data_IF_811523357648
#
_entry.id   IF_811523357648
#
_cell.length_a   1.000
_cell.length_b   1.000
_cell.length_c   1.000
_cell.angle_alpha   90.00
_cell.angle_beta   90.00
_cell.angle_gamma   90.00
#
_symmetry.space_group_name_H-M   'P 1'
#
loop_
_entity.id
_entity.type
_entity.pdbx_description
1 polymer ?
#
# COMPACT_ATOMS: atom_id res chain seq x y z
N UNK A 1 -67.41 -30.67 37.40
CA UNK A 1 -66.43 -31.35 37.13
C UNK A 1 -65.72 -31.44 35.60
N UNK A 2 -65.09 -30.68 35.60
CA UNK A 2 -64.45 -29.74 34.10
C UNK A 2 -62.77 -29.20 34.48
N UNK A 3 -62.11 -30.59 34.30
CA UNK A 3 -60.97 -30.24 34.36
C UNK A 3 -60.13 -29.68 33.48
N UNK A 4 -59.55 -28.35 34.21
CA UNK A 4 -59.11 -27.12 32.92
C UNK A 4 -57.94 -27.72 32.68
N UNK A 5 -57.39 -27.94 32.05
CA UNK A 5 -56.37 -28.19 31.11
C UNK A 5 -55.03 -27.26 30.76
N UNK A 6 -54.37 -27.51 32.21
CA UNK A 6 -52.71 -26.46 32.48
C UNK A 6 -51.88 -27.43 32.37
N UNK A 7 -51.56 -27.05 31.19
CA UNK A 7 -50.04 -27.74 30.44
C UNK A 7 -49.68 -27.89 29.13
N UNK A 8 -48.90 -27.03 28.55
CA UNK A 8 -48.36 -27.18 27.28
C UNK A 8 -48.17 -25.92 27.26
N UNK A 9 -47.13 -25.05 28.01
CA UNK A 9 -46.37 -23.87 27.48
C UNK A 9 -44.89 -24.61 27.76
N UNK A 10 -43.93 -24.53 26.89
CA UNK A 10 -42.31 -24.56 27.24
C UNK A 10 -42.30 -26.27 27.20
N UNK A 11 -41.96 -26.84 26.04
CA UNK A 11 -40.80 -27.50 25.60
C UNK A 11 -40.20 -26.57 23.89
N UNK A 12 -39.59 -25.59 25.16
CA UNK A 12 -38.18 -24.99 23.37
C UNK A 12 -37.24 -25.95 23.40
N UNK A 13 -37.76 -25.76 21.84
CA UNK A 13 -36.39 -26.63 20.86
C UNK A 13 -35.37 -26.48 21.49
N UNK A 14 -34.69 -27.23 22.48
CA UNK A 14 -32.97 -26.92 22.84
C UNK A 14 -31.78 -27.84 22.12
N UNK A 15 -32.02 -28.34 20.39
CA UNK A 15 -31.58 -28.87 20.27
C UNK A 15 -31.09 -27.62 19.24
N UNK A 16 -31.56 -26.53 18.89
CA UNK A 16 -31.61 -25.25 17.95
C UNK A 16 -29.78 -24.59 18.44
N UNK A 17 -28.80 -24.93 17.82
CA UNK A 17 -27.42 -24.33 18.09
C UNK A 17 -27.27 -22.83 17.56
N UNK A 18 -28.68 -22.12 17.22
CA UNK A 18 -28.56 -20.86 16.35
C UNK A 18 -30.26 -20.66 16.25
N UNK A 19 -30.65 -19.48 16.97
CA UNK A 19 -32.18 -19.38 17.10
C UNK A 19 -33.59 -19.31 15.89
N UNK A 20 -32.47 -19.28 14.71
CA UNK A 20 -32.88 -18.44 13.37
C UNK A 20 -32.67 -19.96 12.40
N UNK A 21 -31.92 -20.61 12.82
CA UNK A 21 -31.37 -22.30 11.66
C UNK A 21 -32.47 -22.77 11.14
N UNK A 22 -32.76 -23.05 10.27
CA UNK A 22 -33.85 -24.24 9.26
C UNK A 22 -33.46 -25.03 9.37
N UNK A 23 -31.98 -25.64 9.58
CA UNK A 23 -31.62 -27.67 8.97
C UNK A 23 -31.01 -27.83 10.55
N UNK A 24 -30.73 -29.10 10.60
CA UNK A 24 -30.16 -29.18 11.87
C UNK A 24 -28.67 -29.23 11.89
N UNK A 25 -28.44 -29.34 13.44
CA UNK A 25 -27.38 -28.25 14.05
C UNK A 25 -26.09 -28.77 13.37
N UNK A 26 -26.00 -30.21 13.49
CA UNK A 26 -24.89 -31.44 12.64
C UNK A 26 -24.43 -31.00 11.52
N UNK A 27 -25.95 -30.78 10.56
CA UNK A 27 -25.76 -30.74 8.98
C UNK A 27 -24.90 -29.45 8.62
N UNK A 28 -25.26 -27.80 9.68
CA UNK A 28 -24.73 -26.60 9.59
C UNK A 28 -22.94 -26.93 9.93
N UNK A 29 -22.58 -27.28 11.39
CA UNK A 29 -21.41 -27.51 11.33
C UNK A 29 -20.57 -28.35 10.49
N UNK A 30 -21.00 -29.62 9.83
CA UNK A 30 -20.42 -29.78 8.50
C UNK A 30 -20.42 -28.70 7.59
N UNK A 31 -21.33 -28.48 6.99
CA UNK A 31 -21.48 -27.08 5.70
C UNK A 31 -20.94 -26.53 6.34
N UNK A 32 -20.77 -25.29 7.61
CA UNK A 32 -19.07 -24.44 7.95
C UNK A 32 -17.53 -25.27 8.03
N UNK A 33 -17.49 -26.25 8.16
CA UNK A 33 -16.49 -26.94 8.37
C UNK A 33 -15.72 -27.03 6.90
N UNK A 34 -17.03 -27.12 5.73
CA UNK A 34 -16.70 -27.40 4.66
C UNK A 34 -16.17 -26.55 4.19
N UNK A 35 -16.87 -25.52 4.17
CA UNK A 35 -17.02 -23.60 3.54
C UNK A 35 -15.31 -23.21 3.84
N UNK A 36 -15.06 -23.15 5.34
CA UNK A 36 -13.87 -22.94 5.97
C UNK A 36 -12.73 -24.03 5.31
N UNK A 37 -12.42 -24.99 5.19
CA UNK A 37 -11.20 -25.96 4.72
C UNK A 37 -11.40 -25.38 3.04
N UNK A 38 -12.12 -25.21 2.57
CA UNK A 38 -12.37 -24.48 1.32
C UNK A 38 -11.32 -23.66 1.29
N UNK A 39 -11.93 -22.57 1.67
CA UNK A 39 -11.30 -21.33 1.79
C UNK A 39 -9.88 -20.81 2.41
N UNK A 40 -9.72 -22.39 3.31
CA UNK A 40 -8.48 -22.39 3.48
C UNK A 40 -7.31 -22.89 2.75
N UNK A 41 -8.04 -23.48 1.96
CA UNK A 41 -7.05 -24.47 0.56
C UNK A 41 -6.47 -23.21 -0.61
N UNK A 42 -8.03 -22.51 -1.07
CA UNK A 42 -7.86 -21.31 -1.38
C UNK A 42 -6.88 -20.40 -1.11
N UNK A 43 -7.03 -19.76 0.35
CA UNK A 43 -5.93 -18.68 0.39
C UNK A 43 -4.18 -19.31 0.76
N UNK A 44 -4.18 -20.39 0.86
CA UNK A 44 -3.06 -21.25 0.47
C UNK A 44 -2.13 -21.45 -1.12
N UNK A 45 -3.45 -21.49 -2.00
CA UNK A 45 -2.60 -21.92 -2.92
C UNK A 45 -2.85 -20.35 -3.86
N UNK A 46 -3.20 -19.45 -2.99
CA UNK A 46 -3.33 -18.09 -3.70
C UNK A 46 -1.96 -17.37 -2.84
N UNK A 47 -1.55 -17.52 -2.04
CA UNK A 47 -0.12 -17.36 -1.41
C UNK A 47 0.82 -18.22 -2.01
N UNK A 48 0.95 -19.47 -2.29
CA UNK A 48 1.82 -20.27 -3.31
C UNK A 48 1.98 -19.48 -4.53
N UNK A 49 0.76 -19.03 -5.36
CA UNK A 49 0.65 -18.76 -6.81
C UNK A 49 1.60 -17.21 -7.11
N UNK A 50 0.76 -16.45 -5.95
CA UNK A 50 1.73 -15.14 -5.49
C UNK A 50 3.18 -15.02 -5.14
N UNK A 51 3.36 -15.94 -4.22
CA UNK A 51 4.72 -15.55 -3.89
C UNK A 51 5.49 -16.59 -5.11
N UNK A 52 5.24 -16.80 -5.97
CA UNK A 52 6.22 -17.54 -7.53
C UNK A 52 5.83 -16.60 -8.42
N UNK A 53 4.64 -15.68 -8.66
CA UNK A 53 4.82 -14.57 -9.09
C UNK A 53 6.08 -13.54 -8.66
N UNK A 54 6.33 -13.25 -7.26
CA UNK A 54 6.77 -12.23 -6.49
C UNK A 54 8.56 -12.78 -7.22
N UNK A 55 8.67 -13.98 -6.67
CA UNK A 55 10.22 -14.41 -6.34
C UNK A 55 10.57 -14.58 -8.16
N UNK A 56 9.52 -15.07 -9.34
CA UNK A 56 10.59 -15.23 -10.48
C UNK A 56 10.32 -14.24 -10.96
N UNK A 57 11.47 -13.11 -10.88
CA UNK A 57 11.31 -11.99 -11.61
C UNK A 57 11.28 -11.45 -13.17
N UNK A 58 11.37 -12.12 -14.02
CA UNK A 58 10.61 -12.34 -15.67
C UNK A 58 9.55 -12.60 -15.93
N UNK A 59 8.60 -13.15 -14.58
CA UNK A 59 7.09 -12.83 -14.94
C UNK A 59 6.65 -11.21 -15.04
N UNK A 60 6.96 -10.64 -13.72
CA UNK A 60 6.90 -9.00 -13.57
C UNK A 60 7.14 -8.58 -14.99
N UNK A 61 8.56 -8.82 -15.20
CA UNK A 61 9.02 -7.58 -16.38
C UNK A 61 8.31 -8.40 -17.84
N UNK A 62 7.76 -9.34 -17.79
CA UNK A 62 7.19 -10.11 -19.51
C UNK A 62 6.12 -8.68 -19.74
N UNK A 63 5.15 -8.75 -18.62
CA UNK A 63 4.04 -8.32 -18.22
C UNK A 63 4.22 -6.97 -18.39
N UNK A 64 4.99 -6.20 -17.52
CA UNK A 64 5.16 -4.78 -18.32
C UNK A 64 6.22 -4.18 -19.38
N UNK A 65 7.08 -4.88 -19.73
CA UNK A 65 7.87 -4.63 -21.27
C UNK A 65 7.19 -5.09 -22.26
N UNK A 66 5.91 -6.18 -22.68
CA UNK A 66 5.74 -6.37 -23.28
C UNK A 66 4.36 -6.37 -23.66
N UNK A 67 3.91 -5.43 -25.06
CA UNK A 67 2.29 -5.47 -25.30
C UNK A 67 1.17 -6.55 -25.24
N UNK A 68 1.81 -7.78 -25.68
CA UNK A 68 1.06 -8.93 -25.63
C UNK A 68 0.78 -9.21 -23.77
N UNK A 69 2.21 -8.99 -22.67
CA UNK A 69 2.16 -9.25 -21.48
C UNK A 69 0.99 -8.20 -21.02
N UNK A 70 0.70 -6.76 -21.39
CA UNK A 70 0.15 -5.98 -20.81
C UNK A 70 -1.49 -6.17 -21.32
N UNK A 71 -2.05 -6.75 -22.35
CA UNK A 71 -3.37 -7.29 -22.67
C UNK A 71 -3.11 -9.06 -22.11
N UNK A 72 -2.64 -9.77 -21.60
CA UNK A 72 -2.66 -10.87 -20.61
C UNK A 72 -2.94 -10.33 -19.17
N UNK A 73 -2.70 -9.43 -18.84
CA UNK A 73 -2.79 -8.86 -17.42
C UNK A 73 -3.72 -8.13 -17.52
N UNK A 74 -4.81 -7.45 -18.57
CA UNK A 74 -5.80 -6.71 -18.58
C UNK A 74 -6.94 -7.90 -18.65
N UNK A 75 -6.66 -9.34 -19.67
CA UNK A 75 -7.60 -10.49 -19.11
C UNK A 75 -7.73 -10.80 -18.00
N UNK A 76 -6.03 -11.00 -17.51
CA UNK A 76 -6.09 -11.48 -15.93
C UNK A 76 -7.51 -10.47 -15.06
N UNK A 77 -7.21 -9.56 -15.27
CA UNK A 77 -8.02 -8.44 -14.40
C UNK A 77 -9.20 -8.55 -14.12
N UNK A 78 -9.84 -9.16 -15.54
CA UNK A 78 -11.30 -9.01 -16.17
C UNK A 78 -11.82 -10.65 -16.10
N UNK A 79 -10.95 -11.44 -16.12
CA UNK A 79 -11.42 -12.78 -15.89
C UNK A 79 -12.08 -13.06 -14.76
N UNK A 80 -11.72 -12.83 -13.08
CA UNK A 80 -12.54 -13.10 -12.04
C UNK A 80 -13.79 -13.19 -11.76
N UNK A 81 -14.24 -11.71 -12.28
CA UNK A 81 -15.63 -11.47 -12.72
C UNK A 81 -16.30 -12.09 -13.25
N UNK A 82 -15.36 -12.18 -14.43
CA UNK A 82 -16.52 -13.18 -15.46
C UNK A 82 -16.90 -14.22 -14.84
N UNK A 83 -15.79 -15.04 -14.26
CA UNK A 83 -15.61 -16.62 -13.63
C UNK A 83 -17.13 -16.42 -13.09
N UNK A 84 -17.49 -15.29 -11.87
CA UNK A 84 -18.25 -15.63 -10.82
C UNK A 84 -19.68 -15.77 -11.53
N UNK A 85 -19.82 -15.41 -12.56
CA UNK A 85 -21.32 -15.65 -13.18
C UNK A 85 -21.10 -17.49 -13.57
N UNK A 86 -20.42 -17.94 -14.11
CA UNK A 86 -20.20 -19.34 -14.15
C UNK A 86 -20.31 -20.04 -13.30
N UNK A 87 -19.87 -19.98 -12.35
CA UNK A 87 -19.45 -19.83 -10.63
C UNK A 87 -20.75 -20.26 -10.39
N UNK A 88 -21.88 -19.15 -10.41
CA UNK A 88 -23.20 -18.97 -9.79
C UNK A 88 -23.84 -19.94 -10.42
N UNK A 89 -23.89 -20.07 -11.36
CA UNK A 89 -24.91 -21.39 -12.40
C UNK A 89 -24.32 -22.92 -12.19
N UNK A 90 -22.94 -22.56 -11.97
CA UNK A 90 -22.38 -24.36 -11.66
C UNK A 90 -22.59 -24.58 -10.22
N UNK A 91 -22.83 -23.54 -9.21
CA UNK A 91 -22.25 -24.01 -7.91
C UNK A 91 -22.86 -25.30 -7.13
N UNK A 92 -24.02 -26.21 -7.92
CA UNK A 92 -24.26 -27.44 -7.92
C UNK A 92 -23.88 -28.47 -8.62
N UNK A 93 -23.05 -28.26 -9.65
CA UNK A 93 -23.16 -29.11 -10.43
C UNK A 93 -21.61 -29.43 -10.37
N UNK A 94 -21.32 -31.00 -9.78
CA UNK A 94 -20.14 -31.69 -9.91
C UNK A 94 -19.79 -32.34 -11.00
N UNK A 95 -18.83 -32.40 -11.42
CA UNK A 95 -17.12 -31.64 -10.56
C UNK A 95 -16.70 -30.29 -11.34
N UNK A 96 -17.55 -29.49 -12.47
CA UNK A 96 -17.53 -28.31 -12.76
C UNK A 96 -17.48 -27.75 -11.97
N UNK A 97 -18.40 -27.17 -10.91
CA UNK A 97 -18.04 -26.04 -9.69
C UNK A 97 -16.66 -26.53 -9.04
N UNK A 98 -16.04 -27.40 -9.14
CA UNK A 98 -14.57 -27.04 -8.43
C UNK A 98 -13.66 -26.90 -9.19
N UNK A 99 -14.10 -27.37 -10.82
CA UNK A 99 -12.71 -26.99 -12.17
C UNK A 99 -13.10 -25.10 -11.90
N UNK A 100 -14.22 -24.88 -11.96
CA UNK A 100 -14.41 -23.26 -12.14
C UNK A 100 -14.18 -22.66 -10.64
N UNK A 101 -14.44 -23.10 -9.54
CA UNK A 101 -13.78 -22.33 -7.96
C UNK A 101 -12.05 -22.45 -8.81
N UNK A 102 -11.31 -23.74 -8.86
CA UNK A 102 -10.21 -23.40 -9.19
C UNK A 102 -9.58 -22.61 -9.64
N UNK A 103 -10.24 -22.59 -11.29
CA UNK A 103 -9.71 -21.43 -11.88
C UNK A 103 -9.42 -19.81 -11.88
N UNK A 104 -10.82 -19.94 -11.05
CA UNK A 104 -11.29 -18.25 -10.33
C UNK A 104 -9.96 -18.31 -9.13
N UNK A 105 -10.14 -18.80 -8.33
CA UNK A 105 -8.80 -18.90 -7.60
C UNK A 105 -7.00 -18.70 -7.62
N UNK A 106 -7.07 -19.39 -8.77
CA UNK A 106 -5.75 -19.17 -9.68
C UNK A 106 -5.80 -17.79 -10.50
N UNK A 107 -6.59 -17.52 -11.26
CA UNK A 107 -6.54 -16.29 -12.50
C UNK A 107 -6.48 -15.25 -11.14
N UNK A 108 -7.01 -14.80 -9.95
CA UNK A 108 -6.73 -13.76 -8.81
C UNK A 108 -5.66 -13.90 -7.83
N UNK A 109 -5.06 -15.58 -7.92
CA UNK A 109 -3.83 -15.60 -7.32
C UNK A 109 -2.77 -14.90 -8.37
N UNK A 110 -2.80 -14.70 -9.30
CA UNK A 110 -2.04 -14.37 -10.52
C UNK A 110 -2.39 -12.98 -10.34
N UNK A 111 -3.20 -12.24 -10.62
CA UNK A 111 -3.67 -10.75 -10.33
C UNK A 111 -3.27 -10.03 -9.15
N UNK A 112 -2.92 -10.56 -8.25
CA UNK A 112 -2.57 -10.37 -6.93
C UNK A 112 -0.74 -10.35 -6.98
N UNK A 113 -0.28 -11.73 -7.30
CA UNK A 113 0.90 -11.74 -7.20
C UNK A 113 1.49 -10.54 -8.31
N UNK A 114 0.81 -10.11 -9.58
CA UNK A 114 1.48 -9.17 -10.52
C UNK A 114 1.53 -7.96 -9.25
N UNK A 115 0.24 -7.69 -8.92
CA UNK A 115 0.24 -6.08 -8.05
C UNK A 115 1.36 -5.83 -6.96
N UNK A 116 1.30 -7.21 -6.21
CA UNK A 116 1.84 -7.13 -5.54
C UNK A 116 3.52 -7.10 -5.83
N UNK A 117 3.97 -7.29 -7.48
CA UNK A 117 5.42 -7.56 -7.82
C UNK A 117 5.87 -5.61 -8.20
N UNK A 118 4.51 -5.37 -8.66
CA UNK A 118 4.67 -3.73 -9.51
C UNK A 118 4.64 -2.44 -8.52
N UNK A 119 3.93 -3.12 -7.40
CA UNK A 119 4.63 -2.10 -5.70
C UNK A 119 6.31 -2.24 -5.90
N UNK A 120 7.00 -3.07 -6.20
CA UNK A 120 8.50 -3.61 -6.37
C UNK A 120 8.94 -2.82 -7.52
N UNK A 121 8.39 -3.54 -8.89
CA UNK A 121 9.07 -2.33 -9.93
C UNK A 121 9.20 -0.60 -9.91
N UNK A 122 7.94 -0.29 -9.38
CA UNK A 122 8.40 1.46 -9.33
C UNK A 122 9.04 1.83 -8.88
N UNK A 123 9.98 0.80 -8.02
CA UNK A 123 11.54 1.01 -7.37
C UNK A 123 12.71 0.67 -7.88
N UNK A 124 12.05 -0.15 -9.07
CA UNK A 124 13.50 -1.12 -9.90
C UNK A 124 13.75 -0.16 -11.29
N UNK A 125 12.69 0.85 -11.80
CA UNK A 125 12.89 1.65 -12.66
C UNK A 125 13.18 2.76 -12.80
N UNK A 126 14.63 2.53 -12.44
CA UNK A 126 15.65 3.67 -12.59
C UNK A 126 17.03 3.34 -13.18
N UNK A 127 17.58 4.15 -14.36
CA UNK A 127 18.18 3.70 -14.55
C UNK A 127 19.83 2.79 -14.19
N UNK A 128 19.72 1.74 -14.22
CA UNK A 128 20.83 0.78 -13.90
C UNK A 128 21.97 1.34 -15.34
N UNK A 129 21.97 2.13 -14.78
CA UNK A 129 23.62 2.33 -16.30
C UNK A 129 24.62 0.92 -15.91
N UNK A 130 24.62 0.73 -16.95
CA UNK A 130 25.60 -0.25 -17.23
C UNK A 130 27.12 0.30 -17.61
N UNK A 131 28.49 -0.30 -16.73
CA UNK A 131 29.29 0.84 -16.79
C UNK A 131 29.87 -0.22 -18.55
N UNK A 132 29.56 0.26 -19.50
CA UNK A 132 30.62 -0.02 -20.31
C UNK A 132 31.70 0.70 -20.42
N UNK A 133 33.19 0.09 -20.38
CA UNK A 133 34.26 0.92 -20.31
C UNK A 133 34.71 1.75 -21.52
N UNK A 134 34.55 2.72 -21.84
CA UNK A 134 35.50 3.03 -22.48
C UNK A 134 35.90 4.51 -22.24
N UNK A 135 37.70 4.63 -22.43
CA UNK A 135 38.59 5.37 -22.63
C UNK A 135 38.35 6.39 -23.52
N UNK A 136 38.24 7.63 -24.09
CA UNK A 136 38.89 8.71 -24.23
C UNK A 136 38.42 10.20 -23.60
N UNK A 137 39.99 10.51 -23.30
CA UNK A 137 40.44 11.89 -24.08
C UNK A 137 39.41 13.43 -23.46
N UNK A 138 40.39 13.94 -22.77
CA UNK A 138 40.76 14.92 -21.82
C UNK A 138 40.07 16.19 -22.97
N UNK A 139 39.31 17.33 -22.38
CA UNK A 139 39.22 18.12 -23.53
C UNK A 139 39.99 19.38 -22.12
N UNK A 140 40.91 20.44 -21.40
CA UNK A 140 40.45 21.57 -21.03
C UNK A 140 39.27 22.33 -20.71
N UNK A 141 38.47 23.17 -19.56
CA UNK A 141 38.40 23.99 -19.56
C UNK A 141 38.21 24.42 -17.98
N UNK A 142 38.84 25.46 -18.17
CA UNK A 142 39.70 26.60 -17.37
C UNK A 142 38.48 26.96 -16.29
N UNK A 143 39.19 26.36 -15.56
CA UNK A 143 39.29 26.47 -13.67
C UNK A 143 38.41 28.43 -13.18
N UNK A 144 37.08 28.76 -13.35
CA UNK A 144 36.67 29.90 -13.02
C UNK A 144 36.65 29.17 -11.24
N UNK A 145 37.21 29.25 -10.14
CA UNK A 145 36.91 29.34 -8.92
C UNK A 145 35.75 30.09 -8.43
N UNK A 146 34.39 29.62 -8.10
CA UNK A 146 33.64 30.06 -8.00
C UNK A 146 33.37 29.47 -6.48
N UNK A 147 33.69 30.24 -5.32
CA UNK A 147 33.50 29.89 -4.08
C UNK A 147 32.08 29.97 -3.46
N UNK A 148 31.67 28.29 -3.38
CA UNK A 148 30.98 28.01 -2.45
C UNK A 148 30.80 28.11 -1.19
N UNK A 149 29.70 29.13 -0.22
CA UNK A 149 29.85 29.19 1.18
C UNK A 149 29.85 27.53 1.92
N UNK A 150 31.13 27.61 2.10
CA UNK A 150 31.30 26.05 3.23
C UNK A 150 31.18 26.18 4.06
N UNK A 151 30.26 26.10 4.93
CA UNK A 151 29.78 26.08 6.44
C UNK A 151 30.78 25.23 6.96
N UNK A 152 32.34 26.03 7.42
CA UNK A 152 32.68 25.00 8.13
C UNK A 152 32.18 24.23 9.67
N UNK A 153 32.07 23.35 9.50
CA UNK A 153 31.96 22.55 11.17
C UNK A 153 32.24 22.71 12.45
N UNK A 154 31.33 23.94 12.96
CA UNK A 154 31.55 24.37 14.18
C UNK A 154 32.26 23.27 15.26
N UNK A 155 33.33 22.91 15.64
CA UNK A 155 34.05 21.84 16.65
C UNK A 155 33.89 22.28 17.47
N UNK A 156 33.20 23.06 17.78
CA UNK A 156 32.49 23.47 19.39
C UNK A 156 31.80 23.67 19.58
N UNK A 157 30.98 22.36 19.40
CA UNK A 157 29.08 22.15 19.43
C UNK A 157 29.32 21.13 20.21
N UNK A 158 29.83 20.59 21.43
CA UNK A 158 29.80 19.24 22.34
C UNK A 158 28.51 18.65 23.03
N UNK A 159 27.24 19.93 23.37
CA UNK A 159 26.20 19.52 23.93
C UNK A 159 25.29 18.61 23.34
N UNK A 160 24.59 17.34 23.51
CA UNK A 160 23.79 16.67 22.98
C UNK A 160 22.60 17.14 23.04
N UNK A 161 21.68 17.51 21.68
CA UNK A 161 20.34 18.51 21.67
C UNK A 161 19.43 17.49 22.63
N UNK A 162 18.83 17.78 23.84
CA UNK A 162 17.70 17.29 24.60
C UNK A 162 16.55 17.93 25.09
N UNK A 163 15.41 17.32 25.71
CA UNK A 163 14.34 18.67 25.59
C UNK A 163 14.34 19.68 27.02
N UNK A 164 15.27 19.26 28.26
CA UNK A 164 15.67 19.87 29.17
C UNK A 164 16.79 20.90 28.60
N UNK A 165 17.78 21.02 27.11
CA UNK A 165 18.34 21.94 26.99
C UNK A 165 18.26 22.43 26.01
N UNK A 166 17.18 22.60 25.52
CA UNK A 166 16.63 23.24 24.01
C UNK A 166 17.06 25.18 24.28
N UNK A 167 17.34 25.94 25.27
CA UNK A 167 17.43 27.30 25.96
C UNK A 167 19.11 27.17 25.63
N UNK A 168 19.62 26.17 26.02
CA UNK A 168 21.28 26.19 26.01
C UNK A 168 21.71 25.95 24.69
N UNK A 169 21.14 25.33 23.89
CA UNK A 169 21.49 24.94 22.54
C UNK A 169 20.89 25.86 21.34
N UNK A 170 19.76 26.75 21.76
CA UNK A 170 19.21 28.35 21.34
C UNK A 170 20.33 28.88 21.65
N UNK A 171 20.51 29.28 22.83
CA UNK A 171 21.59 30.63 22.97
C UNK A 171 22.92 30.53 22.35
N UNK A 172 23.68 29.00 21.97
CA UNK A 172 24.87 28.78 21.82
C UNK A 172 24.68 28.75 20.21
N UNK A 173 23.76 28.84 19.72
CA UNK A 173 23.63 28.69 17.72
C UNK A 173 22.87 29.83 17.37
N UNK A 174 21.94 30.38 17.83
CA UNK A 174 21.06 31.26 17.55
C UNK A 174 22.29 32.46 17.12
N UNK A 175 23.29 32.86 17.39
CA UNK A 175 24.46 34.15 17.08
C UNK A 175 25.59 33.53 16.02
N UNK A 176 25.83 32.18 15.62
CA UNK A 176 26.07 31.60 14.89
C UNK A 176 24.96 31.47 13.32
N UNK A 177 23.91 31.05 13.68
CA UNK A 177 22.92 31.24 12.62
C UNK A 177 22.86 32.78 11.95
N UNK A 178 22.18 33.29 12.88
CA UNK A 178 22.11 35.18 12.82
C UNK A 178 23.34 35.59 12.11
N UNK A 179 24.30 35.29 12.14
CA UNK A 179 25.56 35.79 12.08
C UNK A 179 25.85 35.48 10.22
N UNK A 180 25.30 33.85 9.98
CA UNK A 180 25.75 33.75 8.53
C UNK A 180 24.74 34.13 7.92
N UNK A 181 23.40 35.01 8.42
CA UNK A 181 21.90 35.29 7.90
C UNK A 181 21.53 33.90 7.93
N UNK A 182 21.11 33.20 7.98
CA UNK A 182 20.26 31.84 7.13
C UNK A 182 19.19 31.41 7.82
N UNK A 183 19.32 32.18 9.51
CA UNK A 183 17.83 32.30 10.07
C UNK A 183 16.49 31.78 9.38
N UNK A 184 16.14 32.66 8.35
CA UNK A 184 15.10 32.96 7.67
C UNK A 184 15.04 31.15 6.96
N UNK A 185 15.63 30.63 6.52
CA UNK A 185 15.94 28.99 6.43
C UNK A 185 15.47 28.01 7.16
N UNK A 186 15.53 28.29 8.54
CA UNK A 186 15.82 27.95 9.32
C UNK A 186 14.00 27.76 10.27
N UNK A 187 13.42 29.26 10.00
CA UNK A 187 11.98 29.18 10.65
C UNK A 187 11.20 28.95 9.94
N UNK A 188 11.60 28.56 8.39
CA UNK A 188 10.42 28.36 7.58
C UNK A 188 9.74 29.34 6.97
N UNK A 189 10.31 30.34 6.72
CA UNK A 189 9.29 31.46 6.40
C UNK A 189 9.92 31.65 4.66
N UNK A 190 10.95 31.25 4.05
CA UNK A 190 11.08 30.63 3.17
C UNK A 190 10.84 29.40 2.12
N UNK A 191 9.70 29.62 1.41
CA UNK A 191 9.14 28.60 0.44
C UNK A 191 10.05 29.28 -0.61
N UNK A 192 9.85 27.90 -1.78
CA UNK A 192 10.50 28.27 -3.24
C UNK A 192 10.11 29.36 -3.81
N UNK A 193 11.55 30.08 -4.30
CA UNK A 193 11.07 31.12 -4.83
C UNK A 193 10.31 31.22 -5.88
N UNK A 194 9.47 32.25 -5.98
CA UNK A 194 8.70 32.51 -7.60
C UNK A 194 9.53 32.42 -8.93
N UNK A 195 9.22 31.66 -10.06
CA UNK A 195 9.48 31.73 -10.94
C UNK A 195 9.63 32.91 -12.09
N UNK A 196 9.03 33.76 -11.81
CA UNK A 196 9.10 35.08 -12.56
C UNK A 196 9.14 36.04 -11.14
N UNK A 197 9.55 37.12 -11.69
CA UNK A 197 9.47 38.65 -10.88
C UNK A 197 9.14 40.19 -11.88
N UNK A 198 8.24 40.48 -10.77
CA UNK A 198 7.68 41.70 -11.72
C UNK A 198 8.65 43.19 -11.97
N UNK A 199 9.47 43.49 -12.79
CA UNK A 199 10.50 44.46 -12.26
C UNK A 199 9.34 45.72 -13.03
N UNK A 200 8.94 46.83 -12.24
CA UNK A 200 8.38 47.88 -12.44
C UNK A 200 9.37 48.42 -13.01
N UNK A 201 9.70 48.94 -14.67
CA UNK A 201 11.11 50.34 -14.48
C UNK A 201 9.86 51.40 -15.15
N UNK A 202 10.17 52.38 -14.61
CA UNK A 202 9.43 54.03 -14.66
C UNK A 202 9.00 54.11 -15.57
N UNK A 203 7.93 54.21 -15.22
CA UNK A 203 7.00 54.66 -16.84
C UNK A 203 6.21 52.66 -17.89
N UNK A 204 4.77 53.08 -16.82
CA UNK A 204 3.88 51.77 -17.21
C UNK A 204 4.23 51.45 -18.29
N UNK A 205 5.32 50.03 -17.93
CA UNK A 205 5.05 48.61 -18.81
C UNK A 205 6.28 47.20 -17.72
N UNK A 206 4.94 46.88 -16.88
CA UNK A 206 5.58 45.95 -16.34
C UNK A 206 6.39 44.51 -17.17
N UNK A 207 7.35 44.40 -17.00
CA UNK A 207 7.91 43.42 -17.95
C UNK A 207 8.45 42.12 -16.78
N UNK A 208 7.57 40.96 -17.15
CA UNK A 208 7.45 40.17 -16.47
C UNK A 208 9.12 39.32 -16.55
N UNK A 209 10.03 38.93 -15.50
CA UNK A 209 11.69 39.34 -15.96
C UNK A 209 11.93 37.53 -15.17
N UNK A 210 12.72 37.01 -16.05
CA UNK A 210 12.61 35.45 -15.54
C UNK A 210 13.23 35.57 -14.01
N UNK A 211 13.38 34.91 -12.42
CA UNK A 211 13.93 35.19 -11.58
C UNK A 211 15.56 34.30 -11.42
N UNK A 212 16.38 35.21 -11.32
CA UNK A 212 17.92 34.39 -11.07
C UNK A 212 18.20 33.16 -9.68
N UNK A 213 17.04 33.81 -9.07
CA UNK A 213 17.36 33.26 -7.52
C UNK A 213 16.32 31.74 -7.74
N UNK A 214 15.21 31.69 -8.65
CA UNK A 214 14.55 30.37 -8.83
C UNK A 214 15.64 29.56 -9.32
N UNK A 215 16.51 30.20 -10.91
CA UNK A 215 17.66 29.26 -11.44
C UNK A 215 18.31 29.01 -10.92
N UNK A 216 19.09 29.35 -9.66
CA UNK A 216 20.39 29.08 -8.77
C UNK A 216 19.36 27.98 -7.41
N UNK A 217 18.37 28.63 -7.16
CA UNK A 217 17.61 27.46 -6.43
C UNK A 217 17.11 25.49 -7.12
N UNK A 218 16.73 25.96 -8.17
CA UNK A 218 16.40 24.79 -8.96
C UNK A 218 17.69 24.16 -9.29
N UNK A 219 18.99 24.77 -9.70
CA UNK A 219 20.32 24.24 -10.14
C UNK A 219 20.63 23.50 -8.53
N UNK A 220 20.57 23.93 -7.64
CA UNK A 220 20.95 23.38 -6.55
C UNK A 220 20.07 22.19 -5.87
N UNK A 221 18.95 22.03 -6.16
CA UNK A 221 17.87 21.16 -5.78
C UNK A 221 18.18 19.76 -7.22
N UNK A 222 18.31 20.41 -7.91
CA UNK A 222 18.87 19.39 -8.93
C UNK A 222 19.78 18.51 -9.05
N UNK A 223 21.13 19.30 -7.96
CA UNK A 223 22.74 19.03 -7.93
C UNK A 223 22.27 18.20 -6.85
N UNK A 224 22.20 18.18 -6.06
CA UNK A 224 21.54 17.55 -4.96
C UNK A 224 20.98 16.39 -4.89
N UNK A 225 19.70 16.38 -5.91
CA UNK A 225 18.92 14.70 -6.38
C UNK A 225 19.98 13.77 -6.79
N UNK A 226 20.70 14.61 -7.68
CA UNK A 226 21.62 13.96 -8.42
C UNK A 226 22.83 13.01 -7.66
N UNK A 227 23.01 14.01 -6.35
CA UNK A 227 24.25 13.56 -5.43
C UNK A 227 23.88 12.30 -4.56
N UNK A 228 22.12 12.08 -4.32
CA UNK A 228 21.76 11.70 -3.88
C UNK A 228 21.27 9.95 -4.36
N UNK A 229 21.00 10.42 -6.34
CA UNK A 229 21.07 9.02 -7.10
C UNK A 229 22.64 8.27 -7.78
N UNK A 230 23.42 9.12 -7.32
CA UNK A 230 24.77 8.21 -7.84
C UNK A 230 25.35 7.82 -6.10
N UNK A 231 25.04 7.77 -5.60
CA UNK A 231 25.55 7.55 -4.16
C UNK A 231 25.60 6.27 -4.01
N UNK A 232 26.60 5.52 -4.21
CA UNK A 232 26.76 4.50 -4.38
C UNK A 232 27.44 3.79 -3.40
N UNK A 233 27.11 2.63 -2.38
CA UNK A 233 27.95 2.22 -1.21
C UNK A 233 29.43 1.79 -1.68
N UNK A 234 29.78 1.69 -2.63
CA UNK A 234 31.40 1.27 -2.89
C UNK A 234 32.10 0.66 -1.73
N UNK A 235 33.25 1.06 -1.06
CA UNK A 235 34.09 0.59 -0.32
C UNK A 235 33.69 0.75 1.43
N UNK A 236 32.62 1.92 1.19
CA UNK A 236 32.11 2.36 2.82
C UNK A 236 31.00 1.60 3.62
N UNK A 237 31.43 1.28 4.96
CA UNK A 237 30.48 0.29 5.52
C UNK A 237 28.65 1.28 5.47
N UNK A 238 27.97 -0.38 6.11
CA UNK A 238 26.44 -0.09 5.83
C UNK A 238 25.77 1.34 6.59
N UNK A 239 26.55 1.47 7.66
CA UNK A 239 26.05 2.66 8.94
C UNK A 239 26.77 4.29 7.81
N UNK A 240 28.27 4.02 7.61
CA UNK A 240 28.45 5.34 7.32
C UNK A 240 27.79 5.96 5.84
N UNK A 241 27.40 4.72 4.93
CA UNK A 241 26.66 5.06 3.66
C UNK A 241 25.63 5.72 3.91
N UNK A 242 24.42 4.94 4.90
CA UNK A 242 23.53 5.79 5.63
C UNK A 242 23.59 6.90 6.43
N UNK A 243 24.54 7.22 7.08
CA UNK A 243 24.92 8.21 7.59
C UNK A 243 25.10 9.44 6.49
N UNK A 244 25.79 9.10 5.10
CA UNK A 244 26.42 9.95 4.00
C UNK A 244 25.00 10.18 3.11
N UNK A 245 24.03 9.49 3.25
CA UNK A 245 22.44 9.66 2.21
C UNK A 245 21.78 10.56 2.90
N UNK A 246 21.81 10.41 4.52
CA UNK A 246 21.15 11.08 5.20
C UNK A 246 21.38 12.31 5.13
N UNK A 247 23.31 12.39 5.07
CA UNK A 247 23.56 13.98 4.95
C UNK A 247 23.42 14.62 3.81
N UNK A 248 23.13 14.34 2.69
CA UNK A 248 22.50 14.44 1.71
C UNK A 248 20.99 14.95 1.85
N UNK A 249 20.18 14.05 2.53
CA UNK A 249 19.26 14.19 2.22
C UNK A 249 18.40 15.60 3.22
N UNK A 250 19.30 15.78 4.40
CA UNK A 250 19.15 16.81 5.39
C UNK A 250 19.55 17.98 4.54
N UNK A 251 21.04 17.98 3.79
CA UNK A 251 20.83 19.54 3.02
C UNK A 251 19.97 19.22 1.87
N UNK A 252 18.96 18.73 1.27
CA UNK A 252 18.51 18.39 0.11
C UNK A 252 16.92 19.72 1.23
N UNK A 253 16.52 19.03 2.76
CA UNK A 253 15.61 19.26 3.74
C UNK A 253 16.15 20.87 3.96
N UNK A 254 17.37 21.54 3.85
CA UNK A 254 17.35 22.43 4.04
C UNK A 254 17.60 23.59 2.92
N UNK A 255 17.17 23.18 1.46
CA UNK A 255 17.08 24.00 0.36
C UNK A 255 15.75 24.20 0.43
N UNK A 256 14.73 23.56 1.60
CA UNK A 256 13.32 24.25 1.15
C UNK A 256 12.35 23.04 0.67
N UNK A 257 12.24 22.12 0.39
CA UNK A 257 12.39 21.18 -0.40
C UNK A 257 12.86 20.00 0.13
N UNK A 258 11.93 19.45 1.04
CA UNK A 258 12.25 17.96 2.52
C UNK A 258 11.78 16.87 0.97
N UNK A 259 12.28 16.21 0.66
CA UNK A 259 12.25 14.61 0.13
C UNK A 259 11.37 13.86 0.97
N UNK A 260 10.68 13.21 0.80
CA UNK A 260 9.34 12.60 1.04
C UNK A 260 10.63 11.46 1.62
N UNK A 261 10.29 10.40 2.56
CA UNK A 261 10.94 9.17 3.30
C UNK A 261 11.30 8.43 2.50
N UNK A 262 10.50 8.36 1.44
CA UNK A 262 10.05 6.94 0.74
C UNK A 262 11.21 7.60 -0.70
N UNK A 263 11.14 9.12 -0.99
CA UNK A 263 12.77 9.25 -1.76
C UNK A 263 14.24 8.62 -1.65
N UNK A 264 14.52 9.00 -0.17
CA UNK A 264 15.25 9.05 0.52
C UNK A 264 15.64 6.99 0.80
N UNK A 265 14.63 6.64 0.93
CA UNK A 265 14.66 4.91 1.36
C UNK A 265 14.57 4.46 -0.53
N UNK A 266 14.70 4.93 -1.20
CA UNK A 266 14.63 4.66 -2.84
C UNK A 266 16.07 4.34 -3.25
N UNK A 267 16.71 6.11 -2.92
CA UNK A 267 17.44 6.14 -3.46
C UNK A 267 18.69 5.46 -2.62
N UNK A 268 18.59 5.31 -1.43
CA UNK A 268 19.72 4.24 -0.65
C UNK A 268 19.31 3.20 -0.99
N UNK A 269 17.91 2.20 -1.10
CA UNK A 269 17.98 0.92 -1.51
C UNK A 269 19.02 0.67 -2.99
N UNK A 270 18.04 1.49 -4.18
CA UNK A 270 18.66 1.13 -5.34
C UNK A 270 20.36 1.70 -5.93
N UNK A 271 21.12 2.50 -4.51
CA UNK A 271 22.27 2.22 -5.07
C UNK A 271 23.50 0.89 -4.15
N UNK A 272 22.61 -0.10 -3.73
CA UNK A 272 23.19 -0.70 -2.80
C UNK A 272 23.62 -2.06 -4.02
N UNK A 273 24.78 -2.52 -3.80
CA UNK A 273 25.05 -3.95 -4.90
C UNK A 273 24.44 -5.07 -4.43
N UNK A 274 24.28 -5.83 -5.61
CA UNK A 274 23.21 -6.95 -5.81
C UNK A 274 23.54 -8.00 -4.32
N UNK A 275 24.85 -8.00 -3.84
CA UNK A 275 24.49 -9.24 -2.70
C UNK A 275 23.61 -8.40 -1.62
N UNK A 276 23.25 -7.21 -1.99
CA UNK A 276 22.30 -6.77 -0.89
C UNK A 276 20.62 -6.76 -1.27
N UNK A 277 20.15 -7.52 -2.28
CA UNK A 277 18.96 -7.94 -3.10
C UNK A 277 18.21 -8.31 -1.90
N UNK A 278 18.60 -9.46 -0.78
CA UNK A 278 18.06 -9.97 0.06
C UNK A 278 17.58 -9.26 0.73
N UNK A 279 18.13 -7.99 1.42
CA UNK A 279 18.21 -6.59 2.26
C UNK A 279 16.56 -5.87 1.98
N UNK A 280 17.25 -5.92 0.62
CA UNK A 280 16.71 -4.38 -0.24
C UNK A 280 15.11 -5.14 -0.27
N UNK A 281 15.30 -6.15 -0.48
CA UNK A 281 13.94 -7.60 -0.75
C UNK A 281 13.14 -7.24 0.28
N UNK A 282 13.78 -7.48 1.43
CA UNK A 282 13.23 -7.60 2.98
C UNK A 282 12.85 -6.49 3.22
N UNK A 283 13.13 -5.02 2.93
CA UNK A 283 12.28 -3.71 3.62
C UNK A 283 11.81 -4.02 2.62
N UNK A 284 11.56 -3.82 1.24
CA UNK A 284 10.20 -3.87 0.64
C UNK A 284 9.29 -4.71 1.17
N UNK A 285 9.51 -5.88 1.12
CA UNK A 285 8.77 -7.24 1.83
C UNK A 285 7.32 -6.59 2.94
N UNK A 286 8.06 -5.78 3.83
CA UNK A 286 7.63 -5.20 5.12
C UNK A 286 6.37 -5.10 4.71
N UNK A 287 5.83 -4.29 3.93
CA UNK A 287 4.48 -3.46 3.62
C UNK A 287 3.68 -5.02 3.43
N UNK A 288 3.85 -5.64 2.61
CA UNK A 288 3.32 -6.81 2.35
C UNK A 288 2.85 -7.55 3.31
N UNK A 289 3.83 -8.10 4.18
CA UNK A 289 3.63 -8.45 5.24
C UNK A 289 2.89 -8.27 6.61
N UNK A 290 3.26 -7.11 6.81
CA UNK A 290 1.99 -6.21 7.33
C UNK A 290 0.56 -5.82 7.28
N UNK A 291 -0.23 -5.96 5.78
CA UNK A 291 -0.68 -6.09 5.46
C UNK A 291 -1.47 -7.41 5.60
N UNK A 292 -0.55 -8.37 4.81
CA UNK A 292 -0.81 -9.91 5.38
C UNK A 292 -1.60 -10.11 6.66
N UNK A 293 -0.30 -9.59 8.01
CA UNK A 293 -0.63 -9.97 9.37
C UNK A 293 -2.10 -9.36 9.86
N UNK A 294 -1.94 -7.65 9.35
CA UNK A 294 -3.12 -7.20 9.70
C UNK A 294 -4.68 -7.38 9.29
N UNK A 295 -4.84 -8.18 8.03
CA UNK A 295 -5.82 -9.27 7.40
C UNK A 295 -6.39 -10.21 8.23
N UNK A 296 -4.93 -11.26 8.43
CA UNK A 296 -5.53 -12.20 9.23
C UNK A 296 -5.98 -12.36 10.73
N UNK A 297 -5.28 -11.13 11.47
CA UNK A 297 -5.63 -10.36 12.98
C UNK A 297 -7.52 -9.96 11.94
N UNK A 298 -7.73 -9.50 11.38
CA UNK A 298 -9.27 -8.47 11.13
C UNK A 298 -10.18 -9.74 10.74
N UNK A 299 -9.59 -10.61 9.86
CA UNK A 299 -10.72 -11.63 9.57
C UNK A 299 -11.17 -12.78 10.82
N UNK A 300 -9.99 -13.54 11.56
CA UNK A 300 -10.02 -13.90 12.85
C UNK A 300 -11.63 -13.28 13.23
N UNK A 301 -10.59 -11.78 14.13
CA UNK A 301 -11.57 -11.70 14.78
C UNK A 301 -12.70 -11.11 14.77
N UNK A 302 -12.89 -10.63 13.45
CA UNK A 302 -14.48 -10.69 12.90
C UNK A 302 -15.36 -11.28 12.59
N UNK A 303 -14.54 -12.75 12.38
CA UNK A 303 -15.63 -14.14 11.82
C UNK A 303 -15.87 -14.67 13.32
N UNK A 304 -14.71 -14.50 14.87
CA UNK A 304 -15.13 -14.97 15.91
C UNK A 304 -16.85 -14.31 16.26
N UNK A 305 -16.15 -12.93 15.99
CA UNK A 305 -17.21 -12.05 16.60
C UNK A 305 -18.77 -12.13 16.10
N UNK A 306 -18.81 -12.68 15.01
CA UNK A 306 -19.93 -12.81 14.58
C UNK A 306 -20.74 -14.41 14.49
N UNK A 307 -19.46 -15.41 14.83
CA UNK A 307 -20.09 -16.48 15.48
C UNK A 307 -20.47 -16.25 17.03
N UNK A 308 -20.16 -15.52 17.67
CA UNK A 308 -20.25 -15.15 19.26
C UNK A 308 -22.08 -14.17 19.18
N UNK A 309 -21.83 -13.16 18.20
CA UNK A 309 -23.06 -12.42 17.77
C UNK A 309 -24.04 -13.30 17.05
N UNK A 310 -24.17 -13.97 16.74
CA UNK A 310 -25.48 -14.97 16.17
C UNK A 310 -25.77 -15.91 16.44
N UNK A 311 -25.13 -16.36 17.99
CA UNK A 311 -25.31 -17.20 18.70
C UNK A 311 -26.00 -16.96 20.07
N UNK A 312 -25.90 -15.26 19.84
CA UNK A 312 -26.73 -14.64 21.47
C UNK A 312 -28.13 -14.29 20.36
N UNK A 313 -27.76 -14.58 19.01
CA UNK A 313 -29.74 -14.28 18.35
C UNK A 313 -29.24 -12.88 17.89
N UNK A 314 -28.46 -12.06 16.90
CA UNK A 314 -28.14 -10.92 16.77
C UNK A 314 -28.13 -10.79 14.86
N UNK A 315 -29.15 -10.29 14.33
CA UNK A 315 -29.02 -10.27 12.92
C UNK A 315 -28.51 -9.25 12.02
N UNK A 316 -27.38 -9.70 11.44
CA UNK A 316 -27.03 -8.55 10.39
C UNK A 316 -27.68 -8.34 8.88
N UNK A 317 -28.91 -8.84 8.93
CA UNK A 317 -29.45 -8.95 7.75
C UNK A 317 -29.56 -6.96 7.26
N UNK A 318 -29.73 -6.49 7.91
CA UNK A 318 -30.18 -4.89 7.61
C UNK A 318 -29.10 -3.87 7.44
N UNK A 319 -27.45 -4.77 7.22
CA UNK A 319 -26.56 -3.88 6.85
C UNK A 319 -26.52 -4.42 4.82
N UNK A 320 -26.92 -5.32 4.72
CA UNK A 320 -26.86 -5.91 3.12
C UNK A 320 -27.56 -4.59 1.58
N UNK A 321 -28.79 -3.39 2.18
CA UNK A 321 -28.94 -2.80 1.90
C UNK A 321 -27.64 -1.39 1.18
N UNK A 322 -27.07 -1.58 2.70
CA UNK A 322 -25.61 -0.43 3.04
C UNK A 322 -24.70 -0.89 2.39
N UNK A 323 -24.41 -1.91 2.52
CA UNK A 323 -22.97 -2.74 1.56
C UNK A 323 -22.95 -2.91 0.32
N UNK A 324 -24.15 -2.86 0.11
CA UNK A 324 -24.53 -3.06 -1.60
C UNK A 324 -24.54 -1.80 -2.08
N UNK A 325 -24.80 -0.49 -1.58
CA UNK A 325 -24.94 0.41 -2.01
C UNK A 325 -23.32 1.23 -2.37
N UNK A 326 -23.00 0.17 -0.88
CA UNK A 326 -21.50 1.51 -0.79
C UNK A 326 -20.04 0.48 -1.93
N UNK A 327 -20.61 -0.97 -2.39
CA UNK A 327 -19.91 -1.39 -3.11
C UNK A 327 -19.91 -0.93 -4.23
N UNK A 328 -21.29 -0.60 -5.06
CA UNK A 328 -21.45 0.09 -6.19
C UNK A 328 -20.64 1.34 -6.16
N UNK A 329 -20.74 2.47 -5.16
CA UNK A 329 -19.84 3.43 -5.41
C UNK A 329 -18.53 3.11 -5.23
N UNK A 330 -18.00 1.93 -4.45
CA UNK A 330 -16.49 1.66 -4.55
C UNK A 330 -16.21 1.39 -6.45
N UNK A 331 -17.02 0.30 -7.00
CA UNK A 331 -17.19 0.01 -8.35
C UNK A 331 -17.04 0.93 -9.13
N UNK A 332 -17.67 2.23 -8.85
CA UNK A 332 -17.85 3.57 -10.14
C UNK A 332 -17.05 4.48 -9.92
N UNK A 333 -16.41 4.32 -8.35
CA UNK A 333 -15.40 5.31 -7.96
C UNK A 333 -13.73 4.37 -8.52
N UNK A 334 -13.67 3.13 -8.74
CA UNK A 334 -12.51 2.22 -8.93
C UNK A 334 -12.65 2.58 -11.22
N UNK A 335 -13.33 2.45 -11.46
CA UNK A 335 -13.68 2.95 -13.01
C UNK A 335 -13.22 4.40 -13.26
N UNK A 336 -13.39 5.47 -12.57
CA UNK A 336 -13.13 6.97 -12.43
C UNK A 336 -11.78 7.07 -12.48
N UNK A 337 -11.28 6.36 -11.46
CA UNK A 337 -9.71 6.37 -10.87
C UNK A 337 -8.85 5.41 -12.42
N UNK A 338 -9.27 5.09 -13.83
CA UNK A 338 -8.61 4.81 -14.47
C UNK A 338 -8.70 5.55 -15.79
N UNK A 339 -9.49 6.89 -15.48
CA UNK A 339 -9.50 7.86 -16.58
C UNK A 339 -8.79 8.97 -15.91
N UNK A 340 -9.07 9.42 -14.07
CA UNK A 340 -8.69 10.51 -13.29
C UNK A 340 -8.01 9.63 -12.47
N UNK A 341 -6.45 9.75 -12.58
CA UNK A 341 -5.56 9.11 -11.31
C UNK A 341 -5.55 10.48 -10.75
N UNK A 342 -6.09 9.78 -9.46
CA UNK A 342 -6.17 10.85 -8.12
C UNK A 342 -5.41 10.98 -7.20
N UNK A 343 -4.83 11.74 -6.61
CA UNK A 343 -3.57 12.14 -5.51
C UNK A 343 -3.96 11.16 -4.30
N UNK A 344 -2.10 10.51 -3.54
CA UNK A 344 -2.20 9.77 -3.22
C UNK A 344 -2.79 9.90 -1.69
N UNK A 345 -3.13 10.90 -1.01
CA UNK A 345 -4.18 11.16 0.05
C UNK A 345 -5.33 10.73 -1.00
N UNK A 346 -6.24 10.75 -1.76
CA UNK A 346 -7.29 9.84 -1.61
C UNK A 346 -7.35 8.19 -1.90
N UNK A 347 -6.09 7.98 -2.43
CA UNK A 347 -5.76 6.48 -2.27
C UNK A 347 -5.77 5.66 -0.91
N UNK A 348 -5.14 6.66 0.01
CA UNK A 348 -5.07 6.35 1.28
C UNK A 348 -6.73 6.22 2.12
N UNK A 349 -7.34 7.39 1.32
CA UNK A 349 -8.84 7.47 2.42
C UNK A 349 -9.98 6.29 1.67
N UNK A 350 -9.48 6.32 0.69
CA UNK A 350 -10.49 5.35 -0.14
C UNK A 350 -10.25 4.00 0.37
N UNK A 351 -9.30 3.82 0.27
CA UNK A 351 -7.86 2.28 0.77
C UNK A 351 -8.78 1.73 2.07
N UNK A 352 -8.69 2.89 3.12
CA UNK A 352 -9.04 2.65 4.54
C UNK A 352 -10.68 2.79 4.45
N UNK A 353 -11.84 3.50 3.70
CA UNK A 353 -13.21 3.11 3.50
C UNK A 353 -13.60 1.69 3.10
N UNK A 354 -13.30 1.40 1.66
CA UNK A 354 -13.02 -0.01 1.20
C UNK A 354 -12.63 -0.95 1.69
N UNK A 355 -11.64 -1.00 3.11
CA UNK A 355 -11.15 -1.62 3.95
C UNK A 355 -12.11 -1.88 5.24
N UNK A 356 -13.17 -1.06 5.51
CA UNK A 356 -14.22 -1.04 6.58
C UNK A 356 -15.53 -1.98 5.78
N UNK A 357 -15.42 -0.91 4.75
CA UNK A 357 -16.52 -1.81 3.69
C UNK A 357 -16.51 -3.45 3.65
N UNK A 358 -15.45 -3.85 3.16
CA UNK A 358 -14.78 -5.42 2.98
C UNK A 358 -14.97 -6.13 4.69
N UNK A 359 -14.66 -5.59 5.41
CA UNK A 359 -14.57 -6.09 6.89
C UNK A 359 -16.44 -6.10 7.47
N UNK A 360 -16.99 -5.55 6.65
CA UNK A 360 -18.74 -5.17 7.25
C UNK A 360 -19.34 -6.70 6.10
N UNK A 361 -18.92 -6.53 4.59
CA UNK A 361 -19.40 -7.54 3.91
C UNK A 361 -18.67 -8.64 4.52
N UNK A 362 -17.35 -9.25 5.50
CA UNK A 362 -17.12 -10.68 6.06
C UNK A 362 -18.23 -10.93 6.74
N UNK A 363 -18.60 -9.79 7.94
CA UNK A 363 -19.50 -10.15 9.00
C UNK A 363 -21.09 -10.45 8.22
N UNK A 364 -21.44 -9.84 7.11
CA UNK A 364 -22.36 -10.06 6.75
C UNK A 364 -22.43 -11.10 5.72
N UNK A 365 -21.62 -11.75 5.19
CA UNK A 365 -21.65 -13.11 4.33
C UNK A 365 -21.43 -14.06 5.65
N UNK A 366 -20.41 -13.96 6.81
CA UNK A 366 -20.11 -14.96 7.42
C UNK A 366 -22.27 -14.99 8.37
N UNK A 367 -22.73 -14.12 8.44
CA UNK A 367 -24.05 -14.32 8.93
C UNK A 367 -24.97 -15.10 8.42
N UNK A 368 -24.84 -14.85 7.12
CA UNK A 368 -26.22 -15.21 5.79
C UNK A 368 -25.07 -16.84 5.75
N UNK A 369 -23.97 -17.18 5.66
CA UNK A 369 -23.55 -18.62 5.76
C UNK A 369 -24.05 -19.43 6.75
N UNK A 370 -24.13 -18.97 8.25
CA UNK A 370 -24.89 -19.27 9.64
C UNK A 370 -26.07 -19.93 9.34
N UNK A 371 -26.93 -18.62 8.65
CA UNK A 371 -28.38 -18.63 8.92
C UNK A 371 -28.78 -18.88 7.51
N UNK A 372 -28.94 -18.63 6.85
CA UNK A 372 -29.34 -18.32 5.27
C UNK A 372 -29.48 -19.50 4.34
N UNK A 373 -28.05 -19.92 3.80
CA UNK A 373 -27.45 -20.68 3.26
C UNK A 373 -27.64 -22.20 3.46
N UNK A 374 -27.99 -23.01 2.17
CA UNK A 374 -28.03 -24.50 2.56
C UNK A 374 -26.87 -25.19 2.27
N UNK A 375 -26.87 -26.28 2.84
CA UNK A 375 -25.70 -27.32 2.83
C UNK A 375 -25.20 -27.26 1.61
N UNK A 376 -25.96 -27.50 0.03
CA UNK A 376 -25.47 -27.59 -0.88
C UNK A 376 -24.49 -26.47 -1.77
N UNK A 377 -24.96 -24.86 -1.05
CA UNK A 377 -24.17 -23.99 -1.66
C UNK A 377 -23.55 -23.55 -0.93
N UNK A 378 -22.41 -24.47 -0.62
CA UNK A 378 -21.22 -24.44 -0.14
C UNK A 378 -20.19 -23.88 -0.60
N UNK A 379 -20.00 -24.17 -2.24
CA UNK A 379 -18.66 -23.38 -3.11
C UNK A 379 -19.36 -21.76 -3.10
N UNK A 380 -20.58 -21.64 -3.45
CA UNK A 380 -21.11 -19.98 -3.41
C UNK A 380 -20.27 -18.63 -2.09
N UNK A 381 -20.37 -19.83 -0.93
CA UNK A 381 -20.09 -19.45 0.08
C UNK A 381 -18.69 -18.76 0.47
N UNK A 382 -17.61 -20.02 0.49
CA UNK A 382 -16.33 -20.13 0.09
C UNK A 382 -15.46 -18.67 -0.79
N UNK A 383 -16.53 -18.59 -2.21
CA UNK A 383 -15.97 -17.76 -2.75
C UNK A 383 -16.43 -16.30 -2.30
N UNK A 384 -17.55 -16.22 -2.03
CA UNK A 384 -17.99 -14.78 -1.62
C UNK A 384 -16.76 -14.54 -0.31
N UNK A 385 -16.74 -15.40 0.73
CA UNK A 385 -15.83 -15.16 2.12
C UNK A 385 -14.15 -15.21 1.47
N UNK A 386 -14.04 -15.76 0.67
CA UNK A 386 -12.80 -15.60 -0.27
C UNK A 386 -12.63 -13.93 -0.75
N UNK A 387 -13.49 -13.69 -1.24
CA UNK A 387 -13.57 -12.26 -2.12
C UNK A 387 -13.43 -11.13 -0.78
N UNK A 388 -13.93 -11.69 0.16
CA UNK A 388 -14.53 -10.49 1.37
C UNK A 388 -12.67 -10.52 1.69
N UNK A 389 -12.20 -11.42 2.28
CA UNK A 389 -10.91 -11.28 3.02
C UNK A 389 -9.82 -10.66 1.81
N UNK A 390 -9.86 -10.98 0.89
CA UNK A 390 -9.20 -10.91 -0.74
C UNK A 390 -9.05 -9.56 -0.66
N UNK A 391 -10.11 -9.00 -0.76
CA UNK A 391 -10.24 -7.83 -1.12
C UNK A 391 -9.83 -6.29 -0.13
N UNK A 392 -10.35 -7.20 1.48
CA UNK A 392 -9.74 -6.64 3.10
C UNK A 392 -8.27 -6.49 2.38
N UNK A 393 -7.47 -7.63 2.51
CA UNK A 393 -6.00 -7.65 2.02
C UNK A 393 -5.42 -6.27 0.87
N UNK A 394 -5.54 -6.55 -0.38
CA UNK A 394 -5.57 -5.42 -1.25
C UNK A 394 -6.16 -4.22 -0.63
N UNK A 395 -6.93 -3.85 -0.01
CA UNK A 395 -7.51 -2.52 0.75
C UNK A 395 -6.45 -1.97 1.61
N UNK A 396 -6.05 -2.99 2.46
CA UNK A 396 -4.94 -2.66 3.50
C UNK A 396 -3.34 -2.58 2.91
N UNK A 397 -3.16 -3.50 2.00
CA UNK A 397 -1.98 -3.21 1.07
C UNK A 397 -1.53 -1.87 0.37
N UNK A 398 -2.59 -1.37 -0.34
CA UNK A 398 -2.92 0.01 -1.07
C UNK A 398 -2.82 0.93 0.43
N UNK A 399 -3.16 0.68 1.27
CA UNK A 399 -3.31 1.74 2.52
C UNK A 399 -2.02 2.00 3.31
N UNK A 400 -1.49 0.70 3.70
CA UNK A 400 -0.18 0.92 4.19
C UNK A 400 1.15 1.15 3.08
N UNK A 401 0.78 0.75 1.88
CA UNK A 401 1.89 1.11 1.00
C UNK A 401 1.51 3.17 0.81
N UNK A 402 0.52 3.58 0.49
CA UNK A 402 0.32 4.89 0.67
C UNK A 402 0.72 5.82 2.11
N UNK A 403 0.84 5.04 3.25
CA UNK A 403 1.26 5.44 4.72
C UNK A 403 2.53 5.83 4.90
N UNK A 404 3.20 4.54 4.39
CA UNK A 404 4.80 4.49 4.25
C UNK A 404 5.46 5.52 3.33
N UNK A 405 4.69 5.63 2.09
CA UNK A 405 5.47 6.39 1.06
C UNK A 405 5.20 8.18 1.66
#
# INVERSE_FOLDING_TARGET
MTRSNKGDVASGNNNQLYPMMLESPQLRWAFIRKVYSILCIQMLLTTAVAATVVFVRPIPNFFTQTAAGLAVYIVICILPPILLCPLYYCRKRHPWNFFVLMLFTVSMSFAVGLACAFTKEQMDSRPTMSNSSSSSSTVDSATTSRSYLTLIPSNHLQIKLAKDKDLSWKTAILPYINGNKILHHVHGSTGRPPKTIVSLLCGSASTITSNPEYAHWFELDQLGRYQLATLKKGHLSIPDYFRKAKTHADLLSSVGQSPGDYEINSYILACLPSEYNSLVTSVTRRIILEAAILTCVAVVSLTLYTFWAVKRGKDFSFLGPFLFASLLVLIVFGLIQIFIPLGKIFVMIYSGLASLIFCGFLVYDTDDMIKRYSYDDYIWAAASLYLDVFNIFLSLLNLLDAADS
#
